data_IF_406126832934
#
_entry.id   IF_406126832934
#
_cell.length_a   1.000
_cell.length_b   1.000
_cell.length_c   1.000
_cell.angle_alpha   90.00
_cell.angle_beta   90.00
_cell.angle_gamma   90.00
#
_symmetry.space_group_name_H-M   'P 1'
#
loop_
_entity.id
_entity.type
_entity.pdbx_description
1 polymer ?
#
# COMPACT_ATOMS: atom_id res chain seq x y z
N UNK A 1 26.36 -48.11 43.14
CA UNK A 1 26.50 -47.59 43.25
C UNK A 1 25.93 -46.16 42.08
N UNK A 2 25.42 -45.62 42.59
CA UNK A 2 24.47 -44.51 41.78
C UNK A 2 24.98 -43.60 40.44
N UNK A 3 25.06 -43.55 39.20
CA UNK A 3 25.41 -42.26 38.99
C UNK A 3 23.84 -41.57 38.69
N UNK A 4 24.22 -40.01 38.95
CA UNK A 4 23.00 -39.08 38.70
C UNK A 4 24.05 -38.46 37.34
N UNK A 5 22.84 -38.33 36.22
CA UNK A 5 22.95 -37.41 35.15
C UNK A 5 22.76 -36.18 35.63
N UNK A 6 23.68 -35.29 35.98
CA UNK A 6 23.92 -33.52 35.93
C UNK A 6 22.80 -33.27 34.55
N UNK A 7 22.11 -32.26 35.27
CA UNK A 7 20.80 -31.20 34.29
C UNK A 7 21.88 -30.26 33.69
N UNK A 8 21.52 -30.56 32.45
CA UNK A 8 22.42 -29.44 31.55
C UNK A 8 21.58 -28.22 31.40
N UNK A 9 21.38 -26.91 32.02
CA UNK A 9 21.06 -26.18 31.69
C UNK A 9 21.43 -25.26 30.11
N UNK A 10 20.54 -25.82 29.49
CA UNK A 10 20.44 -24.87 28.24
C UNK A 10 20.14 -23.62 28.59
N UNK A 11 21.42 -22.32 28.48
CA UNK A 11 21.45 -21.00 28.35
C UNK A 11 20.62 -21.09 27.56
N UNK A 12 19.31 -20.85 27.22
CA UNK A 12 18.11 -19.61 25.81
C UNK A 12 19.36 -18.79 25.14
N UNK A 13 20.16 -19.01 23.84
CA UNK A 13 20.38 -18.34 23.34
C UNK A 13 19.58 -17.00 23.14
N UNK A 14 19.99 -15.75 23.34
CA UNK A 14 19.72 -14.36 22.67
C UNK A 14 19.61 -14.10 20.98
N UNK A 15 20.69 -14.78 20.28
CA UNK A 15 20.18 -14.86 19.06
C UNK A 15 19.10 -15.45 18.49
N UNK A 16 18.39 -15.99 19.42
CA UNK A 16 17.12 -16.92 18.71
C UNK A 16 16.07 -15.89 18.54
N UNK A 17 15.84 -14.96 18.98
CA UNK A 17 15.15 -13.83 18.43
C UNK A 17 14.97 -12.98 17.96
N UNK A 18 16.16 -12.79 16.77
CA UNK A 18 16.28 -12.01 15.73
C UNK A 18 15.89 -12.72 14.88
N UNK A 19 15.43 -13.80 14.56
CA UNK A 19 14.82 -14.94 13.18
C UNK A 19 13.64 -15.35 13.45
N UNK A 20 13.11 -14.95 14.74
CA UNK A 20 11.22 -15.30 14.68
C UNK A 20 10.53 -14.50 13.84
N UNK A 21 9.78 -15.66 13.08
CA UNK A 21 8.82 -14.67 11.95
C UNK A 21 7.81 -13.73 12.83
N UNK A 22 7.64 -12.56 12.34
CA UNK A 22 6.79 -11.83 12.58
C UNK A 22 5.13 -12.20 12.86
N UNK A 23 4.54 -12.03 14.10
CA UNK A 23 3.36 -12.23 15.09
C UNK A 23 2.19 -11.96 13.94
N UNK A 24 1.90 -13.15 14.00
CA UNK A 24 0.61 -13.42 13.06
C UNK A 24 -0.38 -12.87 13.26
N UNK A 25 -1.17 -11.74 11.99
CA UNK A 25 -2.37 -10.98 12.38
C UNK A 25 -3.51 -11.77 12.43
N UNK A 26 -4.71 -11.85 13.13
CA UNK A 26 -6.00 -12.19 13.13
C UNK A 26 -6.85 -11.53 12.08
N UNK A 27 -7.39 -12.44 11.25
CA UNK A 27 -8.14 -11.74 10.01
C UNK A 27 -9.13 -12.47 10.27
N UNK A 28 -10.48 -11.48 10.22
CA UNK A 28 -12.17 -11.62 10.19
C UNK A 28 -12.26 -11.34 8.79
N UNK A 29 -12.81 -12.06 8.28
CA UNK A 29 -13.85 -11.57 6.44
C UNK A 29 -14.83 -11.61 6.30
N UNK A 30 -15.64 -10.65 6.37
CA UNK A 30 -17.02 -10.79 6.50
C UNK A 30 -17.82 -11.47 5.45
N UNK A 31 -19.12 -12.18 5.67
CA UNK A 31 -18.92 -13.22 4.57
C UNK A 31 -20.21 -12.79 3.46
N UNK A 32 -19.61 -11.37 3.11
CA UNK A 32 -20.92 -10.83 2.24
C UNK A 32 -20.01 -10.00 0.91
N UNK A 33 -18.38 -10.00 1.47
CA UNK A 33 -17.29 -9.40 0.49
C UNK A 33 -17.34 -10.35 -0.64
N UNK A 34 -17.23 -11.63 -0.55
CA UNK A 34 -17.12 -12.57 -1.90
C UNK A 34 -18.18 -11.93 -2.98
N UNK A 35 -19.53 -12.19 -2.76
CA UNK A 35 -20.53 -11.92 -3.15
C UNK A 35 -20.82 -10.49 -4.21
N UNK A 36 -20.21 -9.33 -2.78
CA UNK A 36 -19.77 -7.24 -3.20
C UNK A 36 -19.00 -7.63 -4.48
N UNK A 37 -17.76 -8.46 -4.68
CA UNK A 37 -16.91 -8.24 -5.76
C UNK A 37 -17.48 -8.96 -6.72
N UNK A 38 -17.78 -9.90 -6.78
CA UNK A 38 -18.42 -10.66 -8.10
C UNK A 38 -19.43 -9.90 -9.03
N UNK A 39 -19.98 -9.02 -8.28
CA UNK A 39 -21.45 -7.88 -8.72
C UNK A 39 -20.46 -6.88 -9.26
N UNK A 40 -19.51 -6.17 -9.01
CA UNK A 40 -19.11 -4.82 -8.91
C UNK A 40 -17.48 -4.95 -9.41
N UNK A 41 -17.14 -5.05 -10.64
CA UNK A 41 -15.79 -4.71 -11.24
C UNK A 41 -14.69 -3.61 -10.54
N UNK A 42 -15.47 -1.76 -10.28
CA UNK A 42 -14.48 -1.08 -10.19
C UNK A 42 -14.99 -1.22 -8.23
N UNK A 43 -13.86 -1.25 -7.57
CA UNK A 43 -13.65 -1.68 -6.27
C UNK A 43 -13.76 -0.33 -5.30
N UNK A 44 -14.19 -0.04 -4.83
CA UNK A 44 -14.54 1.25 -3.85
C UNK A 44 -14.05 0.49 -2.87
N UNK A 45 -13.47 0.44 -1.89
CA UNK A 45 -12.96 0.05 -0.25
C UNK A 45 -12.50 1.50 0.58
N UNK A 46 -13.18 1.08 1.75
CA UNK A 46 -13.03 2.26 2.58
C UNK A 46 -11.85 1.53 3.63
N UNK A 47 -11.67 2.20 4.09
CA UNK A 47 -10.80 1.93 5.25
C UNK A 47 -10.43 2.84 6.98
N UNK A 48 -10.64 1.94 7.73
CA UNK A 48 -10.53 2.20 8.93
C UNK A 48 -9.58 1.91 10.14
N UNK A 49 -9.08 3.12 10.64
CA UNK A 49 -8.14 2.40 11.88
C UNK A 49 -7.85 3.94 12.99
N UNK A 50 -8.00 3.61 14.26
CA UNK A 50 -7.12 4.31 14.99
C UNK A 50 -5.75 5.19 15.21
N UNK A 51 -5.28 5.99 15.82
CA UNK A 51 -4.26 6.00 16.20
C UNK A 51 -3.02 4.40 16.56
N UNK A 52 -1.82 4.66 15.41
CA UNK A 52 -1.28 3.29 15.59
C UNK A 52 -1.23 1.83 14.96
N UNK A 53 -2.63 2.72 14.21
CA UNK A 53 -3.14 1.23 13.40
C UNK A 53 -2.56 1.21 11.94
N UNK A 54 -1.82 2.01 11.52
CA UNK A 54 -0.58 1.84 10.27
C UNK A 54 -1.41 1.62 9.66
N UNK A 55 -2.86 2.75 8.87
CA UNK A 55 -3.49 2.39 7.70
C UNK A 55 -2.88 3.39 6.54
N UNK A 56 -1.92 4.27 6.97
CA UNK A 56 -0.79 4.60 5.83
C UNK A 56 -0.45 3.38 5.17
N UNK A 57 -0.18 2.26 6.00
CA UNK A 57 1.04 1.73 5.31
C UNK A 57 -0.04 0.54 4.55
N UNK A 58 -0.81 0.66 4.87
CA UNK A 58 -1.98 -0.29 4.25
C UNK A 58 -3.05 0.19 2.59
N UNK A 59 -2.73 1.48 2.64
CA UNK A 59 -2.83 2.56 1.56
C UNK A 59 -1.95 2.63 0.80
N UNK A 60 -0.57 2.69 1.28
CA UNK A 60 0.83 2.57 0.70
C UNK A 60 0.51 1.22 -0.39
N UNK A 61 0.04 -0.32 0.34
CA UNK A 61 -0.08 -0.82 -0.36
C UNK A 61 -0.87 -1.33 -1.22
N UNK A 62 -2.06 -0.82 -1.20
CA UNK A 62 -3.25 -0.77 -1.74
C UNK A 62 -2.62 0.07 -3.46
N UNK A 63 -2.55 1.21 -3.07
CA UNK A 63 -1.84 2.35 -4.56
C UNK A 63 -1.07 1.33 -5.25
N UNK A 64 0.32 0.82 -4.13
CA UNK A 64 1.71 0.50 -5.12
C UNK A 64 1.25 -1.02 -5.85
N UNK A 65 0.70 -1.61 -5.21
CA UNK A 65 0.08 -2.97 -5.39
C UNK A 65 -0.51 -3.16 -6.23
N UNK A 66 -2.00 -2.92 -5.62
CA UNK A 66 -3.16 -3.48 -6.29
C UNK A 66 -4.21 -2.27 -7.08
N UNK A 67 -3.36 -1.21 -7.87
CA UNK A 67 -3.79 -0.37 -8.34
C UNK A 67 -4.81 1.00 -8.24
N UNK A 68 -4.96 0.61 -6.65
CA UNK A 68 -6.16 1.81 -5.92
C UNK A 68 -5.51 3.04 -6.29
N UNK A 69 -6.66 4.09 -6.47
CA UNK A 69 -5.92 5.25 -6.37
C UNK A 69 -7.10 5.56 -4.69
N UNK A 70 -5.78 6.36 -3.98
CA UNK A 70 -6.04 6.75 -2.80
C UNK A 70 -7.42 8.15 -2.66
N UNK A 71 -8.27 8.64 -2.03
CA UNK A 71 -9.12 9.42 -1.71
C UNK A 71 -9.02 9.50 -0.17
N UNK A 72 -8.40 10.19 0.68
CA UNK A 72 -8.07 11.30 1.39
C UNK A 72 -9.32 12.30 1.87
N UNK A 73 -10.28 12.41 3.08
CA UNK A 73 -10.95 13.54 3.24
C UNK A 73 -10.17 15.11 3.37
N UNK A 74 -9.07 14.25 4.55
CA UNK A 74 -8.12 15.53 4.73
C UNK A 74 -7.54 16.38 3.59
N UNK A 75 -6.80 15.99 2.10
CA UNK A 75 -6.59 16.53 0.99
C UNK A 75 -7.85 17.21 0.74
N UNK A 76 -9.07 16.39 0.46
CA UNK A 76 -10.43 16.99 -0.09
C UNK A 76 -10.65 18.40 0.81
N UNK A 77 -10.50 18.55 1.86
CA UNK A 77 -10.96 19.24 2.97
C UNK A 77 -9.85 20.57 2.88
N UNK A 78 -8.69 20.44 2.87
CA UNK A 78 -7.50 20.87 2.43
C UNK A 78 -7.27 21.77 1.00
N UNK A 79 -7.79 21.23 -0.08
CA UNK A 79 -8.06 21.47 -1.93
C UNK A 79 -9.45 22.76 -1.28
N UNK A 80 -10.03 22.23 -0.96
CA UNK A 80 -11.68 22.73 -1.51
C UNK A 80 -11.80 23.39 -0.56
N UNK A 81 -11.59 23.41 0.99
CA UNK A 81 -12.10 24.39 1.83
C UNK A 81 -11.91 25.68 1.57
N UNK A 82 -10.23 26.29 1.15
CA UNK A 82 -10.02 27.49 0.73
C UNK A 82 -11.14 27.97 -0.38
N UNK A 83 -11.27 27.34 -1.26
CA UNK A 83 -12.27 28.12 -2.29
C UNK A 83 -13.87 28.25 -1.79
N UNK A 84 -14.49 27.52 -0.65
CA UNK A 84 -15.56 28.34 0.01
C UNK A 84 -15.30 29.61 0.66
N UNK A 85 -14.10 29.66 1.74
CA UNK A 85 -13.50 30.49 2.39
C UNK A 85 -13.43 31.88 1.14
N UNK A 86 -14.27 32.47 1.15
CA UNK A 86 -13.91 33.47 0.30
C UNK A 86 -13.59 34.96 1.09
N UNK A 87 -12.40 34.72 1.21
CA UNK A 87 -10.95 35.96 1.75
C UNK A 87 -10.31 35.62 2.80
N UNK A 88 -10.75 34.16 3.35
CA UNK A 88 -9.55 34.06 4.57
C UNK A 88 -8.38 33.30 4.31
N UNK A 89 -7.61 33.62 4.96
CA UNK A 89 -6.15 32.98 3.70
C UNK A 89 -6.07 31.24 3.62
N UNK A 90 -4.94 31.61 2.50
CA UNK A 90 -4.99 30.05 2.01
C UNK A 90 -4.34 29.09 3.17
N UNK A 91 -3.46 29.68 4.16
CA UNK A 91 -3.12 28.95 5.51
C UNK A 91 -3.91 27.62 5.92
N UNK A 92 -3.31 27.04 6.50
CA UNK A 92 -4.10 25.98 7.02
C UNK A 92 -4.50 26.49 8.75
N UNK A 93 -3.69 27.22 9.09
CA UNK A 93 -4.26 27.69 9.89
C UNK A 93 -5.68 28.19 10.01
N UNK A 94 -5.90 29.27 8.81
CA UNK A 94 -6.80 30.10 8.28
C UNK A 94 -8.20 28.77 8.46
N UNK A 95 -7.59 27.81 7.81
CA UNK A 95 -8.60 26.47 7.52
C UNK A 95 -9.19 26.03 8.89
N UNK A 96 -8.50 26.26 9.30
CA UNK A 96 -8.65 24.94 11.12
C UNK A 96 -9.23 25.56 11.78
N UNK A 97 -8.89 26.88 11.96
CA UNK A 97 -10.29 28.16 12.21
C UNK A 97 -11.43 28.68 12.16
N UNK A 98 -11.70 28.68 10.72
CA UNK A 98 -12.79 28.25 10.04
C UNK A 98 -13.44 26.87 10.51
N UNK A 99 -12.80 25.85 10.39
CA UNK A 99 -13.17 24.44 10.63
C UNK A 99 -13.76 24.30 12.50
N UNK A 100 -12.92 25.37 13.02
CA UNK A 100 -13.38 25.25 14.68
C UNK A 100 -14.83 26.05 15.05
N UNK A 101 -15.12 26.85 13.75
CA UNK A 101 -16.82 27.53 14.08
C UNK A 101 -17.30 27.34 13.05
N UNK A 102 -17.72 25.95 12.64
CA UNK A 102 -18.01 25.28 11.35
C UNK A 102 -19.82 25.41 11.88
N UNK A 103 -20.45 26.59 10.64
CA UNK A 103 -21.99 26.67 10.57
C UNK A 103 -22.40 25.21 9.95
N UNK A 104 -21.55 24.44 9.57
CA UNK A 104 -22.54 22.99 8.54
C UNK A 104 -21.52 22.75 7.54
N UNK A 105 -20.55 24.07 7.12
CA UNK A 105 -19.40 23.82 5.89
C UNK A 105 -19.26 22.34 5.53
N UNK A 106 -18.92 21.32 6.88
CA UNK A 106 -18.33 19.99 6.55
C UNK A 106 -19.81 19.50 6.50
N UNK A 107 -20.63 19.54 5.86
CA UNK A 107 -21.49 17.98 5.92
C UNK A 107 -20.97 17.16 4.89
N UNK A 108 -21.17 15.68 5.54
CA UNK A 108 -20.71 14.44 4.75
C UNK A 108 -21.71 13.78 3.80
N UNK A 109 -22.50 14.41 3.25
CA UNK A 109 -23.15 14.59 1.81
C UNK A 109 -22.14 15.06 0.95
N UNK A 110 -21.58 16.84 1.29
CA UNK A 110 -20.32 17.21 1.08
C UNK A 110 -19.21 16.72 0.46
N UNK A 111 -18.74 15.91 1.39
CA UNK A 111 -17.81 14.65 1.49
C UNK A 111 -17.63 13.98 0.56
N UNK A 112 -18.88 13.13 0.79
CA UNK A 112 -19.32 12.16 -0.56
C UNK A 112 -19.72 12.30 -1.78
N UNK A 113 -20.02 13.88 -2.15
CA UNK A 113 -19.88 14.48 -3.66
C UNK A 113 -18.61 14.60 -4.02
N UNK A 114 -17.68 15.19 -3.01
CA UNK A 114 -16.32 15.52 -3.32
C UNK A 114 -15.89 14.01 -3.75
N UNK A 115 -16.06 12.86 -3.09
CA UNK A 115 -15.46 11.95 -3.51
C UNK A 115 -16.03 11.29 -4.57
N UNK A 116 -17.25 11.31 -4.89
CA UNK A 116 -18.24 10.82 -6.11
C UNK A 116 -17.44 11.56 -7.28
N UNK A 117 -17.26 12.78 -7.38
CA UNK A 117 -16.21 13.57 -8.01
C UNK A 117 -14.95 13.24 -8.79
N UNK A 118 -14.47 12.64 -7.63
CA UNK A 118 -13.00 12.43 -8.11
C UNK A 118 -13.21 10.90 -8.96
N UNK A 119 -13.95 9.67 -8.32
CA UNK A 119 -14.65 8.61 -8.99
C UNK A 119 -15.08 8.74 -10.42
N UNK A 120 -15.68 9.61 -10.61
CA UNK A 120 -16.09 9.80 -12.05
C UNK A 120 -15.31 10.11 -13.32
N UNK A 121 -14.14 10.56 -12.72
CA UNK A 121 -13.05 10.82 -14.10
C UNK A 121 -12.23 9.44 -14.35
N UNK A 122 -12.14 9.12 -13.82
CA UNK A 122 -11.25 7.08 -14.20
C UNK A 122 -12.75 6.21 -14.52
N UNK A 123 -12.64 5.56 -15.43
CA UNK A 123 -13.23 4.34 -15.77
C UNK A 123 -12.08 3.18 -15.62
N UNK A 124 -13.21 1.93 -14.64
CA UNK A 124 -11.73 0.87 -14.28
C UNK A 124 -11.07 0.70 -13.27
N UNK A 125 -11.19 2.00 -12.87
CA UNK A 125 -10.19 2.29 -11.73
C UNK A 125 -10.35 1.78 -10.33
N UNK A 126 -9.77 1.07 -9.52
CA UNK A 126 -10.16 1.01 -7.86
C UNK A 126 -9.64 2.11 -6.60
N UNK A 127 -10.70 2.29 -6.01
CA UNK A 127 -10.67 3.37 -4.91
C UNK A 127 -10.23 3.39 -3.76
N UNK A 128 -9.62 3.59 -2.85
CA UNK A 128 -9.50 3.65 -1.26
C UNK A 128 -9.85 4.49 -0.65
N UNK A 129 -10.72 4.79 -0.05
CA UNK A 129 -11.23 6.13 0.53
C UNK A 129 -10.78 5.68 2.12
N UNK A 130 -9.96 6.80 2.51
CA UNK A 130 -10.13 7.16 4.21
C UNK A 130 -10.83 8.80 4.54
N UNK A 131 -11.89 7.83 4.62
CA UNK A 131 -13.06 9.07 5.40
C UNK A 131 -12.74 9.64 6.39
N UNK A 132 -12.16 9.01 7.58
CA UNK A 132 -12.32 9.36 8.56
C UNK A 132 -10.67 10.13 8.81
N UNK A 133 -10.88 11.51 9.40
CA UNK A 133 -9.45 12.85 9.34
C UNK A 133 -8.62 12.27 11.04
N UNK A 134 -7.56 12.16 10.77
CA UNK A 134 -6.70 12.36 11.56
C UNK A 134 -6.65 14.10 12.47
N UNK A 135 -6.64 14.93 11.42
CA UNK A 135 -6.75 16.50 12.03
C UNK A 135 -7.91 16.89 12.84
N UNK A 136 -7.69 17.33 14.21
CA UNK A 136 -8.56 17.38 15.14
C UNK A 136 -9.87 17.96 14.71
N UNK A 137 -9.06 19.42 14.02
CA UNK A 137 -10.13 20.33 14.02
C UNK A 137 -11.29 19.96 12.98
N UNK A 138 -10.46 19.13 11.95
CA UNK A 138 -11.91 18.18 10.69
C UNK A 138 -13.28 17.25 12.00
N UNK A 139 -12.34 16.41 12.80
CA UNK A 139 -12.81 15.38 13.54
C UNK A 139 -13.64 16.04 14.75
N UNK A 140 -13.48 17.29 14.88
CA UNK A 140 -14.33 18.30 15.88
C UNK A 140 -15.89 18.92 15.20
N UNK A 141 -15.99 18.94 14.07
CA UNK A 141 -16.87 19.17 13.04
C UNK A 141 -18.47 18.30 13.62
N UNK A 142 -19.80 19.09 13.51
CA UNK A 142 -20.57 18.42 14.70
C UNK A 142 -20.88 17.15 13.42
N UNK A 143 -20.82 17.11 12.46
CA UNK A 143 -21.09 15.87 11.23
C UNK A 143 -20.23 14.65 11.81
N UNK A 144 -18.85 14.81 11.74
CA UNK A 144 -17.90 13.71 12.20
C UNK A 144 -18.86 13.10 14.06
N UNK A 145 -19.45 13.80 14.29
CA UNK A 145 -19.92 13.37 16.03
C UNK A 145 -21.26 12.78 15.38
N UNK A 146 -21.68 13.08 14.42
CA UNK A 146 -23.27 12.29 14.53
C UNK A 146 -23.41 10.77 14.60
N UNK A 147 -24.27 10.28 14.95
CA UNK A 147 -24.26 8.54 15.95
C UNK A 147 -24.62 7.58 14.43
N UNK A 148 -24.59 8.32 13.12
CA UNK A 148 -24.85 7.52 11.72
C UNK A 148 -24.73 7.89 11.16
N UNK A 149 -24.38 7.69 9.58
CA UNK A 149 -24.18 8.32 8.30
C UNK A 149 -24.56 7.20 7.25
N UNK A 150 -26.08 6.48 7.90
CA UNK A 150 -26.26 5.09 7.20
C UNK A 150 -26.82 6.01 5.85
N UNK A 151 -27.85 7.22 6.12
CA UNK A 151 -28.32 7.37 4.91
C UNK A 151 -27.55 7.92 3.47
N UNK A 152 -26.41 8.77 4.29
CA UNK A 152 -25.61 9.41 3.56
C UNK A 152 -24.78 8.31 2.37
N UNK A 153 -24.18 7.53 3.00
CA UNK A 153 -23.14 6.28 2.64
C UNK A 153 -24.55 5.10 1.87
N UNK A 154 -26.23 5.29 1.93
CA UNK A 154 -26.85 4.40 1.44
C UNK A 154 -26.93 5.44 -0.20
N UNK A 155 -26.90 6.42 0.17
CA UNK A 155 -27.15 7.33 -1.12
C UNK A 155 -25.98 7.11 -2.04
N UNK A 156 -24.80 7.33 -1.26
CA UNK A 156 -23.53 7.31 -2.20
C UNK A 156 -23.42 5.51 -2.96
N UNK A 157 -23.84 4.66 -2.09
CA UNK A 157 -23.47 2.99 -2.58
C UNK A 157 -24.23 3.30 -4.01
N UNK A 158 -25.84 3.91 -4.04
CA UNK A 158 -26.22 3.11 -5.12
C UNK A 158 -25.72 4.45 -6.39
N UNK A 159 -24.76 4.90 -6.34
CA UNK A 159 -24.49 5.78 -7.40
C UNK A 159 -22.99 5.07 -7.46
N UNK A 160 -22.59 4.91 -6.62
CA UNK A 160 -20.96 3.67 -6.30
C UNK A 160 -21.46 3.09 -5.95
N UNK A 161 -21.10 1.59 -5.89
CA UNK A 161 -21.17 0.53 -5.70
C UNK A 161 -19.55 0.04 -4.63
N UNK A 162 -20.04 -0.12 -3.05
CA UNK A 162 -18.83 -0.21 -2.37
C UNK A 162 -18.58 -1.24 -2.07
N UNK A 163 -17.24 -1.77 -2.60
CA UNK A 163 -16.94 -3.27 -2.21
C UNK A 163 -17.10 -3.93 -0.86
N UNK A 164 -16.31 -3.59 0.02
CA UNK A 164 -16.04 -3.74 1.42
C UNK A 164 -15.81 -2.35 2.37
N UNK A 165 -15.24 -2.30 3.64
CA UNK A 165 -14.45 -1.70 4.49
C UNK A 165 -13.39 -2.27 5.06
N UNK A 166 -12.19 -2.08 5.20
CA UNK A 166 -11.14 -2.77 5.99
C UNK A 166 -10.81 -1.83 7.24
N UNK A 167 -11.05 -2.43 8.27
CA UNK A 167 -10.86 -2.25 9.68
C UNK A 167 -9.41 -2.63 10.60
N UNK A 168 -8.51 -1.82 11.01
CA UNK A 168 -7.55 -2.17 11.74
C UNK A 168 -8.17 -2.01 13.02
N UNK A 169 -8.28 -3.13 14.07
CA UNK A 169 -7.69 -2.69 15.39
C UNK A 169 -6.77 -2.80 16.20
N UNK A 170 -6.37 -1.99 16.92
CA UNK A 170 -5.11 -2.69 17.81
C UNK A 170 -5.46 -2.68 18.92
N UNK A 171 -4.69 -3.83 19.32
CA UNK A 171 -5.29 -4.72 20.70
C UNK A 171 -4.45 -3.89 22.14
N UNK A 172 -3.09 -3.77 21.76
CA UNK A 172 -2.17 -3.91 23.08
C UNK A 172 -2.38 -2.31 23.67
N UNK A 173 -2.82 -1.37 22.53
CA UNK A 173 -2.89 -0.09 23.56
C UNK A 173 -4.77 0.51 23.83
N UNK A 174 -4.89 -0.56 24.93
CA UNK A 174 -5.89 0.04 25.26
C UNK A 174 -5.98 1.01 26.26
N UNK A 175 -4.50 2.01 26.83
CA UNK A 175 -4.59 3.10 27.62
C UNK A 175 -3.97 3.95 26.93
N UNK A 176 -3.56 4.27 25.38
CA UNK A 176 -3.15 5.07 25.24
C UNK A 176 -3.42 6.21 24.16
N UNK A 177 -5.01 5.96 23.47
CA UNK A 177 -6.17 7.02 23.38
C UNK A 177 -7.17 6.75 22.86
N UNK A 178 -8.54 6.62 23.53
CA UNK A 178 -9.34 7.12 23.71
C UNK A 178 -9.35 8.37 22.75
N UNK A 179 -8.37 8.85 21.60
CA UNK A 179 -9.01 9.92 20.68
C UNK A 179 -9.79 9.61 19.45
N UNK A 180 -10.28 10.84 19.34
CA UNK A 180 -11.69 11.43 19.08
C UNK A 180 -11.85 10.32 17.55
N UNK A 181 -10.69 10.22 17.12
CA UNK A 181 -10.54 9.47 15.44
C UNK A 181 -11.30 8.13 15.67
N UNK A 182 -11.37 7.38 16.76
CA UNK A 182 -11.91 5.60 16.67
C UNK A 182 -13.40 5.72 17.33
N UNK A 183 -13.63 7.24 17.69
CA UNK A 183 -15.81 7.45 17.94
C UNK A 183 -15.92 7.90 17.08
N UNK A 184 -15.32 8.61 15.82
CA UNK A 184 -15.65 8.82 14.70
C UNK A 184 -15.52 7.75 13.35
N UNK A 185 -14.88 6.56 13.83
CA UNK A 185 -15.03 5.49 12.64
C UNK A 185 -16.41 4.56 12.87
N UNK A 186 -17.15 4.62 14.31
CA UNK A 186 -17.78 3.82 14.56
C UNK A 186 -18.99 4.00 13.58
N UNK A 187 -19.94 5.20 13.44
CA UNK A 187 -21.38 5.49 12.84
C UNK A 187 -20.66 4.86 11.37
N UNK A 188 -19.17 4.90 10.56
CA UNK A 188 -18.97 4.50 9.37
C UNK A 188 -18.84 3.00 9.04
N UNK A 189 -18.47 2.73 10.05
CA UNK A 189 -17.82 0.95 10.41
C UNK A 189 -18.98 0.52 10.54
N UNK A 190 -20.46 1.12 11.47
CA UNK A 190 -21.68 0.25 11.49
C UNK A 190 -22.38 -0.15 10.48
N UNK A 191 -22.44 0.46 9.59
CA UNK A 191 -22.93 0.50 8.47
C UNK A 191 -22.46 -0.62 7.46
N UNK A 192 -20.94 -1.13 7.42
CA UNK A 192 -20.45 -2.00 6.47
C UNK A 192 -20.60 -3.48 7.67
N UNK A 193 -20.80 -2.84 9.21
CA UNK A 193 -20.52 -4.44 9.80
C UNK A 193 -22.32 -5.02 9.39
N UNK A 194 -23.09 -3.87 9.41
CA UNK A 194 -24.71 -4.00 9.10
C UNK A 194 -24.52 -5.30 7.82
N UNK A 195 -24.01 -5.29 6.80
CA UNK A 195 -24.16 -5.80 5.88
C UNK A 195 -22.62 -7.25 5.49
N UNK A 196 -22.10 -6.94 6.56
CA UNK A 196 -20.78 -8.34 6.87
C UNK A 196 -20.02 -7.76 5.60
N UNK A 197 -19.43 -6.61 5.29
CA UNK A 197 -18.40 -6.26 4.54
C UNK A 197 -17.62 -5.57 4.84
N UNK A 198 -16.88 -6.21 6.15
CA UNK A 198 -15.90 -6.00 6.98
C UNK A 198 -15.04 -6.77 7.22
N UNK A 199 -13.49 -6.58 6.70
CA UNK A 199 -11.74 -7.30 6.65
C UNK A 199 -11.18 -6.43 8.11
N UNK A 200 -11.72 -7.26 9.03
CA UNK A 200 -10.91 -6.94 10.38
C UNK A 200 -10.23 -7.87 10.60
N UNK A 201 -8.63 -6.72 10.89
CA UNK A 201 -7.16 -7.01 11.55
C UNK A 201 -7.52 -6.57 12.55
N UNK A 202 -7.03 -7.52 13.70
CA UNK A 202 -6.29 -7.32 15.14
C UNK A 202 -5.19 -7.05 15.36
N UNK A 203 -4.68 -5.87 15.48
CA UNK A 203 -3.19 -5.41 15.25
C UNK A 203 -2.39 -5.83 16.84
N UNK A 204 -1.60 -6.48 16.98
CA UNK A 204 -0.31 -6.17 18.45
C UNK A 204 0.57 -5.38 17.95
N UNK A 205 1.38 -4.90 18.60
CA UNK A 205 2.75 -4.08 18.56
C UNK A 205 3.67 -5.39 17.68
N UNK A 206 3.80 -6.27 18.15
CA UNK A 206 4.64 -7.40 17.26
C UNK A 206 4.23 -7.76 16.17
N UNK A 207 2.74 -7.68 15.93
CA UNK A 207 2.75 -8.17 14.59
C UNK A 207 2.36 -7.09 13.23
N UNK A 208 2.74 -5.83 13.93
CA UNK A 208 3.03 -4.44 12.64
C UNK A 208 3.54 -5.19 11.60
N UNK A 209 5.13 -5.44 11.47
CA UNK A 209 5.99 -5.91 10.67
C UNK A 209 5.23 -6.69 9.59
N UNK A 210 4.17 -7.05 10.17
CA UNK A 210 3.56 -8.83 8.95
C UNK A 210 2.01 -7.59 8.69
N UNK A 211 1.74 -6.53 8.69
CA UNK A 211 0.40 -6.13 8.52
C UNK A 211 0.50 -5.93 7.00
N UNK A 212 1.11 -5.46 6.46
CA UNK A 212 1.36 -5.11 5.24
C UNK A 212 1.42 -6.63 4.01
N UNK A 213 2.23 -7.49 4.52
CA UNK A 213 1.91 -8.95 4.04
C UNK A 213 0.57 -9.93 4.11
N UNK A 214 -0.01 -9.08 5.81
CA UNK A 214 -1.17 -10.20 5.76
C UNK A 214 -2.44 -9.39 5.05
N UNK A 215 -2.31 -7.52 4.66
CA UNK A 215 -2.84 -7.05 3.99
C UNK A 215 -3.24 -8.09 2.50
N UNK A 216 -2.14 -7.71 1.67
CA UNK A 216 -1.72 -8.33 0.22
C UNK A 216 -2.21 -9.75 0.40
N UNK A 217 -2.07 -10.98 1.39
CA UNK A 217 -2.29 -12.00 1.13
C UNK A 217 -3.66 -12.18 1.34
N UNK A 218 -4.41 -11.16 1.99
CA UNK A 218 -5.84 -11.17 2.26
C UNK A 218 -6.29 -10.75 0.82
N UNK A 219 -6.11 -9.52 0.34
CA UNK A 219 -6.83 -9.26 -1.28
C UNK A 219 -6.93 -10.22 -2.27
N UNK A 220 -5.59 -11.24 -2.16
CA UNK A 220 -5.13 -11.75 -3.26
C UNK A 220 -6.39 -13.25 -3.33
N UNK A 221 -6.75 -13.39 -1.51
CA UNK A 221 -7.31 -14.61 -1.51
C UNK A 221 -8.86 -14.15 -1.56
N UNK A 222 -8.99 -12.86 -2.03
CA UNK A 222 -10.15 -12.25 -2.47
C UNK A 222 -10.54 -12.14 -3.54
N UNK A 223 -9.46 -12.43 -4.15
CA UNK A 223 -9.43 -12.49 -6.01
C UNK A 223 -8.63 -10.66 -6.77
N UNK A 224 -8.57 -10.26 -6.16
CA UNK A 224 -7.58 -9.06 -6.40
C UNK A 224 -6.25 -9.62 -6.69
N UNK A 225 -5.92 -9.01 -8.27
CA UNK A 225 -4.71 -9.39 -8.92
C UNK A 225 -3.50 -8.05 -8.40
N UNK A 226 -2.57 -8.44 -8.11
CA UNK A 226 -1.69 -7.10 -7.68
C UNK A 226 -1.42 -6.36 -9.39
N UNK A 227 -1.22 -5.09 -9.41
CA UNK A 227 -0.93 -4.64 -10.19
C UNK A 227 0.70 -5.12 -11.18
N UNK A 228 0.35 -5.29 -12.37
CA UNK A 228 1.70 -6.16 -13.08
C UNK A 228 3.01 -4.71 -12.78
N UNK A 229 3.70 -4.77 -11.61
CA UNK A 229 4.53 -3.90 -11.71
C UNK A 229 5.54 -4.33 -12.78
N UNK A 230 5.85 -3.55 -13.83
CA UNK A 230 7.19 -3.89 -15.11
C UNK A 230 8.43 -4.59 -14.39
N UNK A 231 7.97 -5.38 -13.58
CA UNK A 231 9.15 -6.64 -13.06
C UNK A 231 10.61 -7.05 -14.02
N UNK A 232 11.28 -5.81 -14.55
CA UNK A 232 12.27 -6.45 -15.57
C UNK A 232 12.87 -7.33 -14.77
N UNK A 233 13.25 -8.48 -15.52
CA UNK A 233 14.43 -8.96 -14.97
C UNK A 233 15.66 -8.63 -15.73
N UNK A 234 16.78 -8.23 -15.49
CA UNK A 234 18.07 -7.92 -15.75
C UNK A 234 18.88 -8.65 -15.57
N UNK A 235 19.95 -9.18 -16.13
CA UNK A 235 20.69 -10.28 -16.47
C UNK A 235 22.03 -10.08 -16.31
N UNK A 236 23.05 -9.69 -15.34
CA UNK A 236 24.01 -9.75 -16.35
C UNK A 236 25.40 -10.76 -16.46
N UNK A 237 25.91 -10.67 -17.42
CA UNK A 237 26.46 -12.08 -18.27
C UNK A 237 27.89 -11.84 -19.01
N UNK A 238 29.26 -12.34 -18.77
CA UNK A 238 30.49 -12.37 -19.80
C UNK A 238 29.91 -12.69 -20.54
N UNK A 239 30.54 -12.90 -22.29
CA UNK A 239 30.24 -13.16 -23.84
C UNK A 239 30.44 -14.82 -23.87
N UNK A 240 31.22 -15.03 -22.59
CA UNK A 240 31.61 -16.97 -22.17
C UNK A 240 30.62 -17.35 -21.97
N UNK A 241 29.08 -17.30 -21.06
CA UNK A 241 28.69 -17.72 -20.06
C UNK A 241 26.89 -17.56 -20.34
N UNK A 242 26.50 -17.16 -21.55
CA UNK A 242 25.47 -16.64 -21.96
C UNK A 242 24.41 -17.45 -22.58
N UNK A 243 25.10 -18.82 -23.29
CA UNK A 243 24.89 -19.56 -24.09
C UNK A 243 23.59 -20.43 -23.50
N UNK A 244 24.01 -20.94 -22.46
CA UNK A 244 22.82 -21.92 -21.61
C UNK A 244 21.68 -21.07 -20.92
N UNK A 245 21.42 -20.12 -21.51
CA UNK A 245 20.01 -19.28 -20.81
C UNK A 245 19.15 -19.35 -21.99
N UNK A 246 18.36 -20.06 -21.50
CA UNK A 246 17.23 -20.07 -22.09
C UNK A 246 15.95 -18.42 -22.47
N UNK A 247 16.80 -17.63 -23.13
CA UNK A 247 16.34 -16.44 -23.80
C UNK A 247 15.00 -16.75 -24.27
N UNK A 248 14.14 -18.00 -24.74
CA UNK A 248 13.18 -17.96 -25.04
C UNK A 248 12.23 -18.15 -23.83
N UNK A 249 12.29 -18.53 -23.38
CA UNK A 249 11.55 -19.45 -22.13
C UNK A 249 11.84 -17.94 -20.72
N UNK A 250 12.75 -16.98 -20.75
CA UNK A 250 12.71 -16.14 -20.02
C UNK A 250 12.43 -14.46 -20.84
N UNK A 251 11.81 -14.88 -21.83
CA UNK A 251 11.60 -13.66 -23.05
C UNK A 251 12.51 -12.76 -22.90
N UNK A 252 14.07 -12.65 -22.57
CA UNK A 252 15.14 -12.00 -22.24
C UNK A 252 15.79 -11.41 -23.77
N UNK A 253 15.76 -10.03 -23.91
CA UNK A 253 16.66 -9.61 -24.65
C UNK A 253 17.95 -8.79 -24.42
N UNK A 254 18.42 -9.64 -25.54
CA UNK A 254 20.39 -9.35 -25.37
C UNK A 254 20.38 -8.03 -25.76
N UNK A 255 21.52 -7.22 -24.80
CA UNK A 255 21.90 -6.09 -24.91
C UNK A 255 23.55 -6.06 -25.03
N UNK A 256 24.14 -6.04 -25.65
CA UNK A 256 25.80 -6.02 -25.60
C UNK A 256 26.33 -4.42 -25.15
N UNK A 257 26.90 -4.25 -23.90
CA UNK A 257 27.16 -3.57 -23.43
C UNK A 257 28.18 -2.52 -23.80
N UNK A 258 29.57 -3.27 -25.08
CA UNK A 258 30.04 -2.62 -25.39
C UNK A 258 29.60 -2.26 -26.59
N UNK A 259 28.89 -2.21 -27.38
CA UNK A 259 28.30 -1.67 -28.66
C UNK A 259 27.36 -0.45 -28.10
N UNK A 260 26.93 -0.12 -26.74
CA UNK A 260 26.56 0.97 -26.48
C UNK A 260 27.37 2.01 -25.98
N UNK A 261 28.57 1.65 -25.79
CA UNK A 261 29.53 2.59 -25.18
C UNK A 261 30.91 2.93 -26.02
N UNK A 262 31.32 3.75 -25.48
CA UNK A 262 33.00 4.05 -26.30
C UNK A 262 33.80 3.41 -25.50
N UNK A 263 35.23 2.31 -26.46
CA UNK A 263 36.45 2.02 -25.98
C UNK A 263 37.43 3.14 -24.63
N UNK A 264 36.82 4.13 -24.49
CA UNK A 264 37.33 5.30 -24.02
C UNK A 264 36.70 5.21 -22.47
N UNK A 265 35.00 4.84 -22.45
CA UNK A 265 34.61 4.77 -21.58
C UNK A 265 34.42 4.38 -20.16
N UNK A 266 34.39 5.20 -18.82
CA UNK A 266 34.49 4.32 -18.02
C UNK A 266 33.37 3.70 -17.40
N UNK A 267 33.81 2.41 -16.21
CA UNK A 267 32.36 2.06 -15.97
C UNK A 267 31.13 2.47 -15.66
N UNK A 268 31.13 3.95 -14.93
CA UNK A 268 29.88 4.33 -14.69
C UNK A 268 29.50 4.57 -16.02
N UNK A 269 30.12 5.33 -17.15
CA UNK A 269 29.69 5.79 -18.18
C UNK A 269 28.55 4.55 -19.17
N UNK A 270 29.59 3.46 -19.14
CA UNK A 270 29.01 2.44 -19.56
C UNK A 270 27.60 1.65 -18.97
N UNK A 271 27.53 1.90 -17.68
CA UNK A 271 26.51 1.70 -16.61
C UNK A 271 24.76 2.27 -17.05
N UNK A 272 25.49 3.78 -17.50
CA UNK A 272 24.49 4.90 -17.50
C UNK A 272 23.94 4.43 -18.72
N UNK A 273 24.98 3.68 -19.70
CA UNK A 273 24.41 4.05 -21.31
C UNK A 273 23.35 2.65 -21.26
N UNK A 274 23.77 1.56 -20.59
CA UNK A 274 22.88 0.28 -20.72
C UNK A 274 21.66 0.84 -20.06
N UNK A 275 21.57 1.37 -19.08
CA UNK A 275 20.73 1.94 -18.32
C UNK A 275 19.66 2.98 -18.94
N UNK A 276 20.15 3.59 -20.10
CA UNK A 276 19.30 4.39 -20.85
C UNK A 276 19.02 3.66 -22.11
N UNK A 277 19.28 2.84 -22.82
CA UNK A 277 18.95 1.87 -23.60
C UNK A 277 17.98 1.00 -23.14
N UNK A 278 18.30 0.49 -21.69
CA UNK A 278 16.86 -0.01 -21.29
C UNK A 278 15.49 0.84 -21.32
N UNK A 279 15.86 1.87 -20.80
CA UNK A 279 14.62 2.95 -20.05
C UNK A 279 13.73 3.08 -21.46
N UNK A 280 14.63 3.45 -22.79
CA UNK A 280 14.11 3.96 -24.10
C UNK A 280 13.75 2.52 -25.34
N UNK A 281 14.09 1.88 -24.75
CA UNK A 281 13.60 0.59 -25.37
C UNK A 281 12.82 -0.49 -24.71
N UNK A 282 12.04 -0.07 -23.74
CA UNK A 282 11.10 -0.63 -22.65
C UNK A 282 10.18 -0.68 -23.29
N UNK A 283 9.27 -2.36 -23.60
CA UNK A 283 7.98 -2.28 -23.95
C UNK A 283 7.62 -3.06 -22.09
N UNK A 284 6.37 -2.88 -21.68
CA UNK A 284 5.52 -3.37 -20.47
C UNK A 284 5.81 -5.17 -20.03
N UNK A 285 6.67 -6.03 -20.77
CA UNK A 285 7.10 -7.54 -20.53
C UNK A 285 8.41 -7.70 -21.09
N UNK A 286 9.20 -6.78 -21.38
CA UNK A 286 10.58 -7.29 -22.19
C UNK A 286 11.86 -7.40 -20.70
N UNK A 287 12.16 -8.51 -21.02
CA UNK A 287 13.33 -8.98 -19.85
C UNK A 287 14.32 -8.63 -20.53
N UNK A 288 15.67 -7.84 -20.06
CA UNK A 288 16.93 -8.09 -20.54
C UNK A 288 17.95 -8.79 -20.50
N UNK A 289 19.18 -9.30 -21.11
CA UNK A 289 20.40 -10.09 -21.09
C UNK A 289 21.50 -9.28 -21.25
N UNK A 290 22.25 -8.60 -20.30
CA UNK A 290 22.93 -7.64 -20.42
C UNK A 290 24.47 -8.35 -20.70
N UNK A 291 24.83 -8.53 -21.88
CA UNK A 291 25.94 -9.22 -21.80
C UNK A 291 27.27 -8.15 -21.98
N UNK A 292 28.02 -7.80 -21.04
CA UNK A 292 29.48 -7.41 -20.78
C UNK A 292 30.52 -7.74 -21.45
N UNK A 293 31.23 -6.89 -22.58
CA UNK A 293 32.19 -7.62 -22.94
C UNK A 293 33.64 -7.42 -20.92
N UNK A 294 34.43 -8.44 -21.36
CA UNK A 294 34.94 -8.49 -20.04
C UNK A 294 35.44 -7.09 -19.06
N UNK A 295 35.24 -7.16 -18.56
CA UNK A 295 35.44 -5.95 -17.14
C UNK A 295 36.74 -6.38 -17.16
N UNK A 296 38.06 -5.59 -17.41
CA UNK A 296 39.47 -5.64 -17.25
C UNK A 296 39.34 -5.63 -15.44
N UNK A 297 38.41 -6.53 -14.97
CA UNK A 297 38.73 -6.98 -13.71
C UNK A 297 40.20 -6.95 -13.56
N UNK A 298 40.92 -6.26 -13.25
CA UNK A 298 42.29 -5.68 -12.55
C UNK A 298 42.05 -7.18 -11.04
N UNK A 299 42.37 -8.56 -11.07
CA UNK A 299 42.25 -9.47 -10.09
C UNK A 299 40.90 -9.75 -9.72
N UNK A 300 40.22 -10.39 -9.58
CA UNK A 300 39.66 -12.01 -8.91
C UNK A 300 39.12 -12.87 -9.65
N UNK A 301 38.94 -13.97 -9.90
CA UNK A 301 38.50 -14.90 -10.24
C UNK A 301 37.16 -15.20 -9.81
N UNK A 302 36.11 -14.66 -10.38
CA UNK A 302 34.82 -14.61 -10.01
C UNK A 302 33.99 -14.62 -11.02
N UNK A 303 33.65 -15.66 -11.57
CA UNK A 303 32.85 -16.21 -12.62
C UNK A 303 31.29 -16.58 -11.92
N UNK A 304 30.89 -15.31 -11.67
CA UNK A 304 29.21 -15.43 -11.24
C UNK A 304 28.24 -14.67 -11.48
N UNK A 305 27.05 -15.01 -12.48
CA UNK A 305 26.30 -14.50 -12.95
C UNK A 305 25.77 -13.32 -11.90
N UNK A 306 25.72 -12.47 -11.89
CA UNK A 306 25.15 -11.15 -10.89
C UNK A 306 23.59 -11.12 -11.41
N UNK A 307 22.17 -11.85 -10.39
CA UNK A 307 21.13 -11.52 -10.79
C UNK A 307 21.14 -9.75 -9.94
N UNK A 308 20.77 -9.01 -10.58
CA UNK A 308 20.00 -7.82 -9.90
C UNK A 308 18.50 -7.57 -10.55
N UNK A 309 18.05 -7.00 -9.36
CA UNK A 309 16.47 -6.39 -9.52
C UNK A 309 16.62 -5.26 -9.76
N UNK A 310 16.33 -4.83 -10.36
CA UNK A 310 15.65 -3.38 -10.54
C UNK A 310 14.13 -3.39 -10.10
N UNK A 311 14.12 -2.38 -9.21
CA UNK A 311 12.65 -1.71 -8.49
C UNK A 311 12.14 -0.88 -9.34
#
# INVERSE_FOLDING_TARGET
>A
MGCHPSKADFHQDAHSELFRPPAPIPVDIGSAIRNQLQKNTNSIVFIFGGPASQKGSIIEELTSSFNFTSISVEDIVFQYLPSRLSGTGTQIKDIQEALRNDEGMLSIDWVLEMISSRIKVAMNQRFVVDIVPAVSSILKAEEYRARSHDRQLNQFEMKHPIAFAIDVNVKDEQNLTRLNGEAANEPFLQYFRRSNRVISMSLTAEAVPNLVNTTRETLLKLGFTMARKDDHIICFTTETTHEDIDLTYYKLKIVNAGELSRASDNLNAQISAVYRYIASHNRHDDNFLVVVPSFKVQDAGVSHCLLFFFK
#
